data_IF_587327755517
#
_entry.id   IF_587327755517
#
_cell.length_a   1.000
_cell.length_b   1.000
_cell.length_c   1.000
_cell.angle_alpha   90.00
_cell.angle_beta   90.00
_cell.angle_gamma   90.00
#
_symmetry.space_group_name_H-M   'P 1'
#
loop_
_entity.id
_entity.type
_entity.pdbx_description
1 polymer ?
#
# COMPACT_ATOMS: atom_id res chain seq x y z
N UNK A 1 14.17 14.47 -0.41
CA UNK A 1 14.73 13.90 0.75
C UNK A 1 13.40 14.64 1.79
N UNK A 2 13.55 14.07 2.97
CA UNK A 2 12.97 14.21 4.23
C UNK A 2 13.76 14.94 4.84
N UNK A 3 13.92 16.00 5.58
CA UNK A 3 14.71 16.95 5.98
C UNK A 3 14.77 15.96 7.74
N UNK A 4 13.79 15.23 8.12
CA UNK A 4 14.46 14.47 9.41
C UNK A 4 15.03 13.68 8.75
N UNK A 5 16.56 13.07 9.56
CA UNK A 5 17.53 12.20 9.35
C UNK A 5 17.63 11.40 10.26
N UNK A 6 17.16 11.34 11.56
CA UNK A 6 17.35 10.99 12.63
C UNK A 6 16.29 8.96 12.85
N UNK A 7 15.81 8.89 12.01
CA UNK A 7 15.05 7.87 11.10
C UNK A 7 14.93 6.92 10.05
N UNK A 8 14.35 5.74 10.13
CA UNK A 8 14.85 5.29 8.63
C UNK A 8 14.25 4.79 7.29
N UNK A 9 13.54 6.89 7.80
CA UNK A 9 12.63 6.86 6.28
C UNK A 9 13.64 7.33 4.72
N UNK A 10 14.09 7.65 5.19
CA UNK A 10 14.87 8.42 3.49
C UNK A 10 15.36 7.01 3.03
N UNK A 11 15.87 6.09 4.02
CA UNK A 11 16.35 4.84 3.70
C UNK A 11 15.35 3.58 3.12
N UNK A 12 14.03 3.81 3.74
CA UNK A 12 12.64 3.33 3.44
C UNK A 12 12.09 4.04 1.83
N UNK A 13 12.46 5.39 1.36
CA UNK A 13 11.94 6.06 0.55
C UNK A 13 13.12 5.51 -0.51
N UNK A 14 14.12 5.34 0.04
CA UNK A 14 15.21 4.99 -1.40
C UNK A 14 14.78 3.29 -1.60
N UNK A 15 14.73 2.61 -0.91
CA UNK A 15 14.19 1.16 -1.09
C UNK A 15 13.15 1.29 -2.02
N UNK A 16 12.11 1.94 -1.95
CA UNK A 16 11.01 2.27 -2.69
C UNK A 16 10.98 2.67 -4.01
N UNK A 17 12.33 3.52 -4.60
CA UNK A 17 12.04 4.01 -5.27
C UNK A 17 12.74 3.35 -6.41
N UNK A 18 13.83 2.03 -6.00
CA UNK A 18 14.55 1.24 -6.50
C UNK A 18 13.40 -0.48 -7.20
N UNK A 19 12.53 -0.32 -5.92
CA UNK A 19 11.69 -1.42 -6.10
C UNK A 19 10.64 -1.30 -7.21
N UNK A 20 10.43 -2.29 -8.27
CA UNK A 20 9.39 -2.32 -9.44
C UNK A 20 7.74 -2.31 -8.59
N UNK A 21 7.58 -3.10 -8.07
CA UNK A 21 6.25 -2.67 -7.14
C UNK A 21 6.49 -2.55 -5.95
N UNK A 22 5.40 -2.02 -5.14
CA UNK A 22 5.11 -1.54 -3.75
C UNK A 22 3.54 -2.22 -3.41
N UNK A 23 4.09 -2.55 -2.07
CA UNK A 23 2.40 -2.66 -1.38
C UNK A 23 2.31 -2.11 -0.06
N UNK A 24 1.14 -1.31 0.16
CA UNK A 24 1.12 -0.53 1.20
C UNK A 24 0.01 -1.27 2.01
N UNK A 25 0.30 -1.52 3.15
CA UNK A 25 -0.74 -2.98 4.08
C UNK A 25 -0.29 -1.86 5.37
N UNK A 26 -2.10 -1.86 5.81
CA UNK A 26 -2.22 -1.01 7.15
C UNK A 26 -3.71 -2.16 8.20
N UNK A 27 -3.37 -2.53 9.74
CA UNK A 27 -4.73 -2.38 9.89
C UNK A 27 -5.60 -1.35 10.33
N UNK A 28 -6.90 -1.26 10.54
CA UNK A 28 -7.69 -0.45 10.48
C UNK A 28 -8.02 0.08 11.99
N UNK A 29 -7.55 1.23 12.76
CA UNK A 29 -7.86 1.55 13.63
C UNK A 29 -8.39 3.29 13.69
N UNK A 30 -10.00 3.33 14.45
CA UNK A 30 -11.12 4.27 14.31
C UNK A 30 -11.28 4.57 12.75
N UNK A 31 -11.41 3.78 11.62
CA UNK A 31 -11.96 4.18 9.91
C UNK A 31 -10.78 4.84 9.63
N UNK A 32 -9.23 4.68 9.89
CA UNK A 32 -8.44 5.03 9.67
C UNK A 32 -6.76 4.46 9.58
N UNK A 33 -6.12 4.57 8.75
CA UNK A 33 -4.52 3.67 8.83
C UNK A 33 -3.78 4.42 10.34
N UNK A 34 -3.02 3.24 10.45
CA UNK A 34 -2.38 3.50 11.70
C UNK A 34 -1.53 4.85 11.91
N UNK A 35 -1.56 5.23 13.23
CA UNK A 35 -0.73 6.56 12.91
C UNK A 35 0.76 6.56 12.37
N UNK A 36 1.57 5.42 12.70
CA UNK A 36 2.76 5.50 11.95
C UNK A 36 2.21 5.37 10.54
N UNK A 37 1.56 4.42 9.73
CA UNK A 37 1.32 4.71 8.44
C UNK A 37 0.92 6.02 7.90
N UNK A 38 0.04 6.99 8.77
CA UNK A 38 -0.36 7.94 8.68
C UNK A 38 1.00 8.86 8.25
N UNK A 39 1.80 9.24 9.57
CA UNK A 39 2.87 9.66 9.29
C UNK A 39 3.89 9.21 8.24
N UNK A 40 4.11 8.07 8.02
CA UNK A 40 5.12 7.33 6.92
C UNK A 40 4.47 7.88 5.49
N UNK A 41 2.91 8.28 5.24
CA UNK A 41 2.37 8.43 3.89
C UNK A 41 2.45 10.31 3.50
N UNK A 42 2.55 10.83 4.93
CA UNK A 42 2.83 12.02 4.59
C UNK A 42 4.59 12.66 4.55
N UNK A 43 5.45 12.07 5.44
CA UNK A 43 6.51 12.48 4.89
C UNK A 43 7.08 11.53 3.84
N UNK A 44 6.83 10.49 3.47
CA UNK A 44 7.49 9.90 1.72
C UNK A 44 6.78 10.57 0.98
N UNK A 45 5.63 11.17 1.31
CA UNK A 45 4.81 11.52 0.46
C UNK A 45 5.20 13.04 -0.11
N UNK A 46 5.50 13.62 0.37
CA UNK A 46 6.79 14.78 0.44
C UNK A 46 7.70 14.64 -0.04
N UNK A 47 8.69 13.58 -0.17
CA UNK A 47 10.11 13.28 -0.17
C UNK A 47 10.26 13.14 -1.66
N UNK A 48 9.29 12.22 -1.76
CA UNK A 48 9.07 11.66 -3.15
C UNK A 48 8.50 13.15 -4.11
N UNK A 49 7.44 13.68 -4.13
CA UNK A 49 7.06 14.84 -4.83
C UNK A 49 7.95 15.70 -5.29
N UNK A 50 9.26 16.53 -3.74
CA UNK A 50 9.65 16.93 -4.22
C UNK A 50 10.79 16.46 -4.60
N UNK A 51 11.13 15.17 -4.89
CA UNK A 51 12.22 14.49 -5.04
C UNK A 51 12.21 13.96 -6.42
N UNK A 52 11.48 14.56 -7.44
CA UNK A 52 11.42 14.39 -8.74
C UNK A 52 9.90 13.28 -9.36
N UNK A 53 9.25 13.03 -8.38
CA UNK A 53 8.27 11.83 -8.34
C UNK A 53 8.55 10.58 -8.58
N UNK A 54 9.30 9.86 -7.63
CA UNK A 54 10.97 8.89 -7.78
C UNK A 54 9.83 7.56 -7.37
N UNK A 55 8.34 7.72 -7.30
CA UNK A 55 7.92 6.41 -7.40
C UNK A 55 6.63 5.98 -8.27
N UNK A 56 6.89 7.27 -9.89
CA UNK A 56 5.73 7.19 -11.01
C UNK A 56 6.30 5.87 -11.79
N UNK A 57 4.98 5.40 -11.84
CA UNK A 57 4.92 4.23 -13.13
C UNK A 57 5.64 3.21 -12.53
N UNK A 58 5.90 3.23 -10.91
CA UNK A 58 6.13 1.80 -10.21
C UNK A 58 4.48 0.91 -9.76
N UNK A 59 4.50 -0.07 -9.78
CA UNK A 59 3.47 -1.22 -9.98
C UNK A 59 3.08 -0.32 -8.12
N UNK A 60 2.13 -0.28 -7.64
CA UNK A 60 1.45 -0.17 -6.22
C UNK A 60 0.09 -0.87 -6.21
N UNK A 61 0.12 -1.30 -4.85
CA UNK A 61 -1.01 -2.36 -4.54
C UNK A 61 -1.46 -2.02 -2.90
N UNK A 62 -2.51 -1.92 -2.38
CA UNK A 62 -2.76 -1.73 -1.17
C UNK A 62 -3.81 -2.86 -0.35
N UNK A 63 -3.47 -3.19 1.13
CA UNK A 63 -4.02 -4.44 1.49
C UNK A 63 -4.26 -3.69 2.66
N UNK A 64 -5.77 -3.95 3.49
CA UNK A 64 -5.99 -3.67 4.55
C UNK A 64 -6.54 -4.51 5.68
N UNK A 65 -6.11 -4.69 6.68
CA UNK A 65 -7.14 -5.71 7.74
C UNK A 65 -7.69 -4.82 8.35
N UNK A 66 -9.29 -5.55 8.74
CA UNK A 66 -10.47 -4.41 9.43
C UNK A 66 -10.42 -5.81 10.34
N UNK A 67 -11.21 -5.56 11.21
CA UNK A 67 -11.98 -6.16 12.68
C UNK A 67 -13.39 -5.92 12.46
N UNK A 68 -13.67 -5.22 12.06
CA UNK A 68 -15.32 -4.74 12.04
C UNK A 68 -15.96 -3.88 10.31
N UNK A 69 -15.13 -2.69 10.40
CA UNK A 69 -15.23 -1.61 9.22
C UNK A 69 -14.25 -0.78 9.20
N UNK A 70 -14.82 0.10 8.01
CA UNK A 70 -13.84 1.45 8.01
C UNK A 70 -12.28 0.73 7.06
N UNK A 71 -12.24 -0.21 6.85
CA UNK A 71 -11.10 -0.54 5.69
C UNK A 71 -11.36 -0.14 4.40
N UNK A 72 -12.74 0.04 4.06
CA UNK A 72 -12.54 0.90 2.46
C UNK A 72 -11.99 2.64 2.80
N UNK A 73 -12.41 2.94 3.60
CA UNK A 73 -11.53 4.19 4.27
C UNK A 73 -10.09 4.63 4.28
N UNK A 74 -9.36 3.11 4.58
CA UNK A 74 -8.30 3.03 4.81
C UNK A 74 -7.37 2.65 3.16
N UNK A 75 -8.22 1.36 2.84
CA UNK A 75 -7.84 1.18 1.23
C UNK A 75 -7.45 2.30 0.28
N UNK A 76 -8.83 3.68 0.67
CA UNK A 76 -9.15 4.69 -0.11
C UNK A 76 -7.49 5.25 0.07
N UNK A 77 -7.18 5.33 1.41
CA UNK A 77 -5.89 6.47 1.86
C UNK A 77 -4.81 5.91 1.07
N UNK A 78 -4.68 4.76 1.33
CA UNK A 78 -2.85 3.97 0.68
C UNK A 78 -3.41 4.41 -0.81
N UNK A 79 -4.45 3.94 -1.67
CA UNK A 79 -4.93 4.03 -3.21
C UNK A 79 -4.35 5.79 -3.44
N UNK A 80 -4.66 6.81 -2.86
CA UNK A 80 -4.70 8.12 -2.92
C UNK A 80 -3.04 8.45 -2.89
N UNK A 81 -2.19 7.88 -1.97
CA UNK A 81 -1.04 8.41 -1.84
C UNK A 81 -0.07 7.46 -3.33
N UNK A 82 -0.73 6.33 -3.73
CA UNK A 82 -0.20 5.97 -5.16
C UNK A 82 -0.56 6.60 -5.92
N UNK A 83 -1.68 7.22 -6.13
CA UNK A 83 -1.99 8.03 -7.14
C UNK A 83 -0.81 9.53 -7.41
N UNK A 84 -1.34 9.67 -6.09
CA UNK A 84 -0.89 11.02 -5.98
C UNK A 84 0.98 10.87 -6.40
N UNK A 85 1.47 9.87 -6.15
CA UNK A 85 2.64 9.69 -6.82
C UNK A 85 2.95 9.54 -8.34
N UNK A 86 1.95 9.61 -8.74
CA UNK A 86 1.81 8.77 -10.13
C UNK A 86 1.91 7.30 -10.54
N UNK A 87 1.72 6.70 -9.66
CA UNK A 87 1.98 4.77 -9.56
C UNK A 87 0.76 4.07 -10.54
N UNK A 88 1.32 3.24 -10.88
CA UNK A 88 0.24 2.27 -11.58
C UNK A 88 -0.65 1.31 -10.46
N UNK A 89 -1.73 2.17 -10.27
CA UNK A 89 -2.15 1.06 -9.07
C UNK A 89 -2.95 -0.27 -9.50
N UNK A 90 -2.92 -1.31 -9.00
CA UNK A 90 -3.09 -2.71 -8.78
C UNK A 90 -4.35 -3.30 -8.03
N UNK A 91 -5.49 -3.49 -8.84
CA UNK A 91 -6.50 -4.12 -7.89
C UNK A 91 -6.78 -5.75 -8.00
N UNK A 92 -8.13 -6.11 -7.37
CA UNK A 92 -8.50 -6.88 -7.16
C UNK A 92 -9.70 -7.09 -7.04
N UNK A 93 -10.55 -8.40 -7.17
CA UNK A 93 -12.35 -8.07 -7.07
C UNK A 93 -12.39 -9.69 -5.83
N UNK A 94 -13.02 -8.71 -4.97
CA UNK A 94 -13.27 -8.01 -4.36
C UNK A 94 -11.86 -6.74 -3.93
N UNK A 95 -12.05 -5.68 -3.28
CA UNK A 95 -10.61 -5.09 -2.85
C UNK A 95 -10.37 -6.19 -1.74
N UNK A 96 -8.73 -5.73 -1.72
CA UNK A 96 -7.99 -6.43 -1.23
C UNK A 96 -8.27 -5.66 0.77
N UNK A 97 -9.30 -6.56 1.44
CA UNK A 97 -9.47 -5.68 2.46
C UNK A 97 -10.36 -6.76 3.24
N UNK A 98 -9.45 -7.71 4.10
CA UNK A 98 -9.33 -8.76 5.19
C UNK A 98 -10.22 -8.53 6.52
N UNK A 99 -11.06 -9.33 6.57
CA UNK A 99 -11.89 -9.24 8.32
C UNK A 99 -10.81 -10.27 8.98
N UNK A 100 -10.22 -9.75 10.02
CA UNK A 100 -9.98 -10.31 11.05
C UNK A 100 -10.06 -9.78 12.98
N UNK A 101 -10.05 -10.53 13.10
CA UNK A 101 -10.23 -9.67 14.98
C UNK A 101 -9.14 -10.48 15.78
N UNK A 102 -8.76 -11.77 15.46
CA UNK A 102 -7.48 -11.85 15.75
C UNK A 102 -5.99 -12.75 15.06
N UNK A 103 -5.32 -12.68 15.42
CA UNK A 103 -4.21 -13.98 14.68
C UNK A 103 -4.09 -15.63 14.98
N UNK A 104 -4.35 -16.44 13.66
CA UNK A 104 -4.80 -15.83 12.75
C UNK A 104 -5.91 -16.15 11.95
N UNK A 105 -6.95 -15.59 12.60
CA UNK A 105 -8.51 -15.02 11.51
C UNK A 105 -8.55 -14.76 10.45
N UNK A 106 -7.42 -14.19 9.71
CA UNK A 106 -7.56 -13.48 9.02
C UNK A 106 -7.66 -15.26 7.52
N UNK A 107 -6.91 -16.41 8.09
CA UNK A 107 -7.18 -17.67 7.16
C UNK A 107 -8.64 -17.75 7.20
N UNK A 108 -9.77 -17.49 7.98
CA UNK A 108 -10.74 -17.69 8.03
C UNK A 108 -11.92 -17.18 6.83
N UNK A 109 -11.25 -15.78 6.41
CA UNK A 109 -11.86 -15.02 5.47
C UNK A 109 -11.65 -15.50 4.22
N UNK A 110 -12.61 -16.33 3.94
CA UNK A 110 -12.06 -17.02 2.45
C UNK A 110 -11.85 -15.93 1.21
N UNK A 111 -13.45 -15.00 1.35
CA UNK A 111 -13.12 -13.65 0.30
C UNK A 111 -11.95 -13.09 0.44
N UNK A 112 -11.66 -12.52 1.39
CA UNK A 112 -10.26 -11.50 1.79
C UNK A 112 -9.13 -12.59 0.97
N UNK A 113 -8.91 -13.77 1.20
CA UNK A 113 -7.66 -14.26 0.86
C UNK A 113 -7.98 -14.87 -0.57
N UNK A 114 -9.58 -15.30 -1.57
CA UNK A 114 -9.38 -14.96 -2.61
C UNK A 114 -8.89 -13.68 -3.36
N UNK A 115 -9.12 -12.59 -2.77
CA UNK A 115 -8.83 -11.36 -2.98
C UNK A 115 -7.17 -10.93 -3.23
N UNK A 116 -6.78 -11.34 -2.01
CA UNK A 116 -5.16 -11.37 -1.79
C UNK A 116 -4.24 -11.82 -2.68
N UNK A 117 -4.78 -13.39 -3.18
CA UNK A 117 -4.16 -14.35 -4.49
C UNK A 117 -4.43 -13.63 -5.53
N UNK A 118 -5.59 -13.46 -5.61
CA UNK A 118 -6.24 -12.46 -7.33
C UNK A 118 -4.80 -11.33 -7.13
N UNK A 119 -4.79 -10.36 -6.43
CA UNK A 119 -3.81 -8.98 -6.33
C UNK A 119 -2.56 -9.51 -6.29
N UNK A 120 -2.43 -10.81 -6.17
CA UNK A 120 -0.55 -11.12 -6.04
C UNK A 120 -0.89 -11.67 -8.21
N UNK A 121 -1.53 -12.44 -8.04
CA UNK A 121 -1.45 -13.08 -9.80
C UNK A 121 -1.38 -11.77 -10.58
N UNK A 122 -2.48 -10.53 -10.04
CA UNK A 122 -2.00 -9.54 -11.26
C UNK A 122 -1.47 -8.06 -11.45
N UNK A 123 -0.71 -8.30 -9.85
CA UNK A 123 0.60 -7.65 -9.79
C UNK A 123 1.45 -8.35 -10.57
N UNK A 124 1.74 -9.46 -10.46
CA UNK A 124 2.71 -10.28 -11.26
C UNK A 124 2.71 -10.39 -13.06
N UNK A 125 1.45 -10.55 -13.26
CA UNK A 125 1.19 -9.61 -14.80
C UNK A 125 1.67 -8.40 -15.12
N UNK A 126 1.38 -7.65 -14.21
CA UNK A 126 1.33 -6.06 -14.62
C UNK A 126 2.77 -5.68 -14.42
N UNK A 127 3.58 -6.44 -13.59
CA UNK A 127 5.36 -6.20 -13.63
C UNK A 127 5.36 -6.71 -14.77
N UNK A 128 5.86 -8.14 -15.18
CA UNK A 128 6.38 -8.61 -16.49
C UNK A 128 5.69 -7.87 -17.19
N UNK A 129 4.22 -7.31 -17.73
CA UNK A 129 3.45 -6.92 -18.57
C UNK A 129 4.89 -5.30 -18.78
N UNK A 130 4.99 -4.51 -17.73
CA UNK A 130 5.85 -3.70 -17.86
C UNK A 130 7.47 -3.61 -18.09
N UNK A 131 7.86 -4.56 -17.71
CA UNK A 131 9.20 -5.51 -17.97
C UNK A 131 10.16 -5.32 -19.49
N UNK A 132 9.24 -5.33 -20.01
CA UNK A 132 9.65 -5.44 -21.85
C UNK A 132 9.41 -3.64 -22.59
#
# INVERSE_FOLDING_TARGET
RCIIEDDRLNEIVDMMAEADGIVLASPTYYGSCTGQMKIFLERAGLATETGGLRLRRKVGAALVVQAHEGGSMVYSELVNFMLRNQMVVCGSTPCTILTAKDTPGYLKDEAGMRALRTLGREMSWLLGSLSR
#
